data_IF_062331272797
#
_entry.id   IF_062331272797
#
_cell.length_a   1.000
_cell.length_b   1.000
_cell.length_c   1.000
_cell.angle_alpha   90.00
_cell.angle_beta   90.00
_cell.angle_gamma   90.00
#
_symmetry.space_group_name_H-M   'P 1'
#
loop_
_entity.id
_entity.type
_entity.pdbx_description
1 polymer ?
#
# COMPACT_ATOMS: atom_id res chain seq x y z
N UNK A 1 20.53 10.08 -3.75
CA UNK A 1 21.80 9.63 -2.73
C UNK A 1 21.32 10.53 -1.64
N UNK A 2 20.22 10.76 -1.03
CA UNK A 2 20.24 11.81 0.21
C UNK A 2 19.75 12.05 1.34
N UNK A 3 18.86 9.77 1.39
CA UNK A 3 18.31 9.71 2.22
C UNK A 3 18.83 8.42 3.28
N UNK A 4 20.20 8.04 2.64
CA UNK A 4 21.00 6.93 3.69
C UNK A 4 21.69 7.21 4.65
N UNK A 5 21.64 8.92 4.84
CA UNK A 5 22.73 9.13 6.16
C UNK A 5 21.60 9.09 7.85
N UNK A 6 20.43 10.02 6.69
CA UNK A 6 19.52 10.54 8.53
C UNK A 6 19.28 9.29 9.44
N UNK A 7 19.24 7.80 9.10
CA UNK A 7 19.23 7.07 9.89
C UNK A 7 19.84 6.70 11.08
N UNK A 8 21.53 7.03 10.83
CA UNK A 8 22.44 6.45 12.22
C UNK A 8 22.58 7.56 13.09
N UNK A 9 21.73 8.17 13.71
CA UNK A 9 22.24 9.39 14.38
C UNK A 9 21.61 9.28 15.58
N UNK A 10 20.33 8.91 16.24
CA UNK A 10 19.79 8.86 17.26
C UNK A 10 19.58 7.23 17.95
N UNK A 11 19.88 7.45 19.19
CA UNK A 11 19.24 6.69 20.43
C UNK A 11 20.88 5.73 20.74
N UNK A 12 21.34 6.59 21.96
CA UNK A 12 22.67 5.94 22.62
C UNK A 12 22.25 6.37 24.03
N UNK A 13 22.22 5.14 25.06
CA UNK A 13 22.28 5.59 26.26
C UNK A 13 20.93 5.88 27.46
N UNK A 14 21.10 4.00 27.69
CA UNK A 14 20.79 3.60 29.25
C UNK A 14 21.47 3.29 29.80
N UNK A 15 21.23 3.64 31.21
CA UNK A 15 22.59 3.08 32.55
C UNK A 15 21.31 2.79 33.59
N UNK A 16 21.69 1.81 34.29
CA UNK A 16 20.91 1.06 35.71
C UNK A 16 21.04 1.74 36.73
N UNK A 17 20.50 1.29 37.58
CA UNK A 17 20.43 0.07 38.43
C UNK A 17 19.21 0.18 39.29
N UNK A 18 19.02 -1.25 40.22
CA UNK A 18 18.24 -1.00 41.29
C UNK A 18 16.84 -2.22 41.69
N UNK A 19 17.88 -3.36 42.21
CA UNK A 19 17.42 -4.23 43.00
C UNK A 19 15.86 -4.82 43.38
N UNK A 20 16.23 -6.32 43.98
CA UNK A 20 14.89 -7.19 44.18
C UNK A 20 14.42 -7.03 45.94
N UNK A 21 13.36 -7.28 46.35
CA UNK A 21 13.20 -9.04 46.42
C UNK A 21 11.75 -9.66 46.31
N UNK A 22 11.74 -10.95 46.20
CA UNK A 22 10.90 -11.81 46.45
C UNK A 22 10.05 -12.23 46.91
N UNK A 23 8.42 -12.65 46.48
CA UNK A 23 7.62 -13.41 47.71
C UNK A 23 6.78 -14.95 46.56
N UNK A 24 7.00 -16.26 46.70
CA UNK A 24 6.13 -17.18 46.57
C UNK A 24 4.50 -17.45 47.38
N UNK A 25 4.04 -18.58 46.87
CA UNK A 25 3.05 -18.27 45.67
C UNK A 25 1.45 -18.80 45.96
N UNK A 26 0.50 -18.73 45.13
CA UNK A 26 -0.53 -19.09 45.44
C UNK A 26 -1.13 -20.14 44.00
N UNK A 27 -1.97 -21.49 43.69
CA UNK A 27 -2.90 -21.81 43.37
C UNK A 27 -3.43 -21.55 42.26
N UNK A 28 -3.32 -22.06 40.73
CA UNK A 28 -4.77 -22.80 40.33
C UNK A 28 -5.17 -22.20 39.23
N UNK A 29 -5.18 -22.90 38.39
CA UNK A 29 -6.06 -22.81 37.01
C UNK A 29 -5.88 -23.53 35.58
N UNK A 30 -5.91 -25.20 35.65
CA UNK A 30 -6.03 -25.84 34.32
C UNK A 30 -5.41 -25.39 33.20
N UNK A 31 -4.73 -26.00 32.56
CA UNK A 31 -3.79 -25.96 31.24
C UNK A 31 -4.78 -26.70 30.13
N UNK A 32 -5.20 -25.99 29.67
CA UNK A 32 -5.41 -26.40 28.18
C UNK A 32 -4.04 -26.97 27.53
N UNK A 33 -4.05 -27.75 26.21
CA UNK A 33 -3.02 -28.32 25.72
C UNK A 33 -2.53 -27.04 24.89
N UNK A 34 -1.28 -26.35 25.37
CA UNK A 34 -1.06 -25.23 24.93
C UNK A 34 -0.01 -25.82 23.71
N UNK A 35 -0.90 -26.05 22.30
CA UNK A 35 0.61 -26.13 21.25
C UNK A 35 1.64 -24.83 21.01
N UNK A 36 3.14 -25.25 21.57
CA UNK A 36 3.54 -24.43 21.67
C UNK A 36 4.12 -24.44 20.20
N UNK A 37 3.42 -23.73 19.36
CA UNK A 37 4.47 -23.59 18.31
C UNK A 37 6.01 -23.51 18.52
N UNK A 38 6.68 -24.07 18.07
CA UNK A 38 8.42 -24.17 17.77
C UNK A 38 8.90 -22.96 17.32
N UNK A 39 8.95 -21.36 18.03
CA UNK A 39 9.05 -20.82 17.05
C UNK A 39 10.74 -20.75 16.76
N UNK A 40 10.47 -20.94 15.51
CA UNK A 40 11.93 -21.06 14.26
C UNK A 40 12.15 -19.33 14.62
N UNK A 41 13.87 -19.37 14.76
CA UNK A 41 14.14 -18.11 14.29
C UNK A 41 14.07 -17.71 13.38
N UNK A 42 14.62 -16.22 12.78
CA UNK A 42 14.61 -15.90 11.41
C UNK A 42 15.72 -16.22 10.73
N UNK A 43 15.58 -17.21 9.46
CA UNK A 43 16.49 -17.45 8.69
C UNK A 43 17.97 -16.92 8.86
N UNK A 44 19.04 -17.20 8.94
CA UNK A 44 20.44 -17.03 8.86
C UNK A 44 20.87 -17.11 7.34
N UNK A 45 20.87 -16.29 6.37
CA UNK A 45 21.10 -16.79 5.00
C UNK A 45 22.19 -16.32 4.40
N UNK A 46 22.86 -16.66 3.92
CA UNK A 46 24.47 -16.38 3.17
C UNK A 46 23.66 -14.59 2.42
N UNK A 47 24.93 -13.77 2.48
CA UNK A 47 25.10 -12.46 1.13
C UNK A 47 25.06 -12.77 -0.27
N UNK A 48 24.27 -12.37 -0.81
CA UNK A 48 23.73 -12.24 -2.24
C UNK A 48 24.61 -12.46 -2.92
N UNK A 49 25.80 -10.93 -2.67
CA UNK A 49 26.76 -10.73 -3.36
C UNK A 49 28.04 -11.61 -3.55
N UNK A 50 28.09 -12.51 -2.20
CA UNK A 50 29.42 -13.66 -1.58
C UNK A 50 28.78 -15.07 -2.55
N UNK A 51 27.63 -15.22 -3.04
CA UNK A 51 27.30 -16.43 -3.74
C UNK A 51 28.05 -16.31 -5.37
N UNK A 52 28.03 -17.70 -5.77
CA UNK A 52 28.22 -17.78 -7.28
C UNK A 52 27.06 -17.60 -8.01
N UNK A 53 27.32 -16.85 -9.28
CA UNK A 53 25.97 -16.23 -9.95
C UNK A 53 25.46 -17.69 -10.29
N UNK A 54 24.97 -18.72 -10.26
CA UNK A 54 24.55 -19.85 -10.76
C UNK A 54 23.75 -20.12 -9.93
N UNK A 55 24.09 -19.72 -8.07
CA UNK A 55 22.79 -20.03 -7.07
C UNK A 55 22.27 -19.01 -6.06
N UNK A 56 22.21 -18.06 -7.02
CA UNK A 56 21.83 -16.43 -6.44
C UNK A 56 20.38 -16.21 -6.64
N UNK A 57 19.99 -16.66 -7.78
CA UNK A 57 18.48 -16.72 -8.10
C UNK A 57 17.65 -17.98 -7.18
N UNK A 58 18.43 -18.92 -6.39
CA UNK A 58 18.02 -19.68 -5.83
C UNK A 58 18.40 -19.20 -4.26
N UNK A 59 19.28 -18.27 -3.88
CA UNK A 59 19.31 -17.80 -2.60
C UNK A 59 18.35 -16.75 -2.63
N UNK A 60 18.49 -16.05 -3.70
CA UNK A 60 17.12 -14.98 -3.82
C UNK A 60 15.37 -15.51 -3.39
N UNK A 61 15.21 -16.51 -4.08
CA UNK A 61 13.85 -17.49 -4.21
C UNK A 61 13.83 -17.34 -2.57
N UNK A 62 14.44 -18.06 -1.56
CA UNK A 62 15.02 -18.08 -0.33
C UNK A 62 14.77 -17.20 0.78
N UNK A 63 15.45 -16.11 0.32
CA UNK A 63 15.53 -14.69 0.99
C UNK A 63 14.12 -14.30 0.77
N UNK A 64 13.35 -14.28 -0.53
CA UNK A 64 11.93 -13.97 -0.60
C UNK A 64 11.18 -14.68 0.00
N UNK A 65 11.01 -16.10 0.19
CA UNK A 65 10.61 -17.09 1.23
C UNK A 65 10.75 -16.56 2.60
N UNK A 66 12.03 -16.71 2.99
CA UNK A 66 12.22 -15.95 4.30
C UNK A 66 11.21 -14.69 4.98
N UNK A 67 11.07 -14.19 3.95
CA UNK A 67 10.31 -12.48 4.53
C UNK A 67 9.07 -12.31 4.40
N UNK A 68 8.33 -13.48 3.78
CA UNK A 68 7.00 -13.83 4.19
C UNK A 68 6.58 -13.79 5.28
N UNK A 69 7.44 -13.91 6.60
CA UNK A 69 7.09 -14.23 7.83
C UNK A 69 6.73 -12.67 8.30
N UNK A 70 5.85 -12.34 9.07
CA UNK A 70 4.92 -11.16 9.27
C UNK A 70 5.16 -11.02 10.39
N UNK A 71 5.97 -10.02 11.15
CA UNK A 71 6.52 -9.89 12.58
C UNK A 71 5.23 -8.66 13.22
N UNK A 72 4.39 -9.25 14.39
CA UNK A 72 3.83 -8.06 15.26
C UNK A 72 4.66 -6.80 15.86
N UNK A 73 4.79 -5.82 15.45
CA UNK A 73 5.07 -4.70 16.11
C UNK A 73 4.32 -3.78 16.81
N UNK A 74 3.28 -4.51 17.60
CA UNK A 74 2.49 -3.79 18.72
C UNK A 74 3.41 -4.65 20.34
N UNK A 75 4.20 -5.97 19.75
CA UNK A 75 4.99 -6.17 20.96
C UNK A 75 6.50 -6.01 20.91
N UNK A 76 7.02 -5.83 22.37
CA UNK A 76 8.77 -5.84 22.25
C UNK A 76 9.39 -7.18 21.66
N UNK A 77 8.68 -8.35 21.33
CA UNK A 77 8.95 -9.40 21.12
C UNK A 77 9.63 -9.62 19.70
N UNK A 78 11.11 -10.77 19.50
CA UNK A 78 11.37 -10.65 18.33
C UNK A 78 12.48 -9.68 17.58
N UNK A 79 13.03 -9.23 18.41
CA UNK A 79 13.89 -7.68 18.33
C UNK A 79 14.94 -8.17 17.24
N UNK A 80 15.64 -8.82 17.33
CA UNK A 80 16.70 -9.90 16.78
C UNK A 80 16.19 -10.07 15.59
N UNK A 81 15.04 -10.83 14.87
CA UNK A 81 14.42 -11.43 13.88
C UNK A 81 14.36 -10.35 12.87
N UNK A 82 13.28 -9.23 13.45
CA UNK A 82 12.67 -7.81 12.76
C UNK A 82 13.80 -7.20 12.22
N UNK A 83 15.35 -7.44 13.32
CA UNK A 83 16.41 -6.47 12.53
C UNK A 83 16.80 -7.13 11.12
N UNK A 84 16.81 -8.42 11.14
CA UNK A 84 17.76 -10.10 10.32
C UNK A 84 16.16 -9.36 9.39
N UNK A 85 15.46 -9.70 9.36
CA UNK A 85 14.45 -9.76 8.15
C UNK A 85 14.52 -7.94 7.72
N UNK A 86 14.63 -7.20 8.48
CA UNK A 86 15.00 -5.35 7.83
C UNK A 86 16.34 -5.64 6.83
N UNK A 87 17.37 -5.86 7.36
CA UNK A 87 18.42 -6.34 6.51
C UNK A 87 18.26 -7.06 5.73
N UNK A 88 18.16 -8.14 5.36
CA UNK A 88 17.36 -9.05 4.32
C UNK A 88 17.05 -8.12 3.24
N UNK A 89 15.36 -7.33 4.02
CA UNK A 89 14.69 -6.97 3.16
C UNK A 89 15.86 -5.61 1.91
N UNK A 90 16.27 -4.97 2.64
CA UNK A 90 17.10 -3.96 2.33
C UNK A 90 18.25 -4.55 1.13
N UNK A 91 18.48 -5.82 1.27
CA UNK A 91 19.68 -6.31 0.53
C UNK A 91 18.76 -6.89 -0.51
N UNK A 92 17.74 -7.45 -0.61
CA UNK A 92 17.19 -7.72 -2.03
C UNK A 92 16.63 -6.63 -2.59
N UNK A 93 16.29 -5.16 -2.59
CA UNK A 93 16.10 -4.21 -2.77
C UNK A 93 17.72 -3.51 -3.40
N UNK A 94 18.28 -3.57 -2.77
CA UNK A 94 19.98 -3.73 -3.38
C UNK A 94 20.43 -4.62 -4.18
N UNK A 95 19.98 -5.22 -4.21
CA UNK A 95 20.29 -6.86 -5.36
C UNK A 95 19.39 -6.47 -6.64
N UNK A 96 18.37 -6.02 -6.56
CA UNK A 96 17.23 -5.64 -7.74
C UNK A 96 17.65 -3.91 -8.19
N UNK A 97 18.33 -3.69 -7.44
CA UNK A 97 18.48 -2.51 -8.47
C UNK A 97 19.79 -2.36 -9.12
N UNK A 98 20.83 -2.95 -8.58
CA UNK A 98 22.34 -3.48 -9.28
C UNK A 98 22.11 -4.69 -10.24
N UNK A 99 21.13 -5.77 -10.34
CA UNK A 99 21.42 -6.51 -10.93
C UNK A 99 20.19 -6.30 -12.10
N UNK A 100 20.46 -6.40 -13.77
CA UNK A 100 19.37 -6.50 -14.86
C UNK A 100 19.07 -8.01 -15.10
N UNK A 101 18.02 -8.06 -15.39
CA UNK A 101 16.58 -9.69 -15.29
C UNK A 101 17.03 -10.42 -14.39
N UNK A 102 16.33 -9.62 -13.15
CA UNK A 102 16.53 -10.19 -11.95
C UNK A 102 14.87 -11.18 -11.31
N UNK A 103 14.21 -10.29 -12.58
CA UNK A 103 13.07 -11.00 -12.29
C UNK A 103 12.25 -11.55 -13.86
N UNK A 104 12.85 -13.28 -13.47
CA UNK A 104 12.48 -14.08 -14.24
C UNK A 104 10.85 -14.98 -14.07
N UNK A 105 10.27 -15.55 -14.88
CA UNK A 105 8.80 -16.16 -14.32
C UNK A 105 8.75 -17.02 -13.67
N UNK A 106 9.70 -17.80 -13.16
CA UNK A 106 9.79 -18.58 -11.85
C UNK A 106 9.62 -17.50 -10.90
N UNK A 107 9.93 -16.36 -10.81
CA UNK A 107 10.55 -15.82 -9.07
C UNK A 107 9.06 -14.72 -9.51
N UNK A 108 8.16 -14.80 -10.25
CA UNK A 108 7.28 -13.90 -10.16
C UNK A 108 6.07 -14.01 -9.05
N UNK A 109 5.89 -15.48 -8.74
CA UNK A 109 5.19 -16.30 -7.86
C UNK A 109 5.54 -15.83 -6.32
N UNK A 110 6.90 -15.87 -6.39
CA UNK A 110 7.59 -15.70 -4.95
C UNK A 110 7.57 -13.91 -4.43
N UNK A 111 7.53 -13.04 -6.01
CA UNK A 111 7.94 -12.52 -5.60
C UNK A 111 6.33 -11.44 -5.16
N UNK A 112 4.89 -12.02 -5.38
CA UNK A 112 3.72 -11.67 -5.42
C UNK A 112 3.60 -12.35 -4.12
N UNK A 113 3.67 -13.39 -3.80
CA UNK A 113 3.31 -13.86 -2.73
C UNK A 113 3.90 -13.12 -1.23
N UNK A 114 5.18 -13.05 -1.52
CA UNK A 114 6.10 -12.06 -0.28
C UNK A 114 5.71 -10.78 -0.29
N UNK A 115 5.20 -10.21 -1.49
CA UNK A 115 4.64 -8.56 -0.95
C UNK A 115 3.01 -8.81 -0.72
N UNK A 116 2.21 -9.50 -1.08
CA UNK A 116 1.20 -9.87 -0.48
C UNK A 116 0.90 -10.31 0.57
N UNK A 117 2.19 -11.60 1.45
CA UNK A 117 1.74 -11.60 2.86
C UNK A 117 2.44 -10.71 4.04
N UNK A 118 2.33 -9.49 3.30
CA UNK A 118 3.25 -8.23 4.51
C UNK A 118 2.57 -7.03 4.02
N UNK A 119 2.13 -7.17 2.79
CA UNK A 119 0.80 -5.51 2.71
C UNK A 119 -0.77 -5.53 2.78
N UNK A 120 -1.12 -7.11 2.60
CA UNK A 120 -2.22 -7.32 2.69
C UNK A 120 -2.52 -7.58 3.84
N UNK A 121 -3.49 -6.62 4.75
CA UNK A 121 -3.90 -6.70 6.32
C UNK A 121 -5.55 -6.56 6.14
N UNK A 122 -6.44 -6.67 7.18
CA UNK A 122 -7.17 -5.81 7.77
C UNK A 122 -7.03 -4.68 8.05
N UNK A 123 -7.16 -3.16 7.69
CA UNK A 123 -7.04 -2.14 8.32
C UNK A 123 -8.02 -2.21 9.81
N UNK A 124 -7.48 -1.41 10.53
CA UNK A 124 -8.07 -0.92 12.11
C UNK A 124 -9.66 -0.64 11.25
N UNK A 125 -10.70 -1.76 12.25
CA UNK A 125 -12.05 -1.07 12.26
C UNK A 125 -12.35 0.48 12.71
N UNK A 126 -12.70 1.31 12.16
CA UNK A 126 -13.16 2.73 12.36
C UNK A 126 -14.42 2.63 13.05
N UNK A 127 -14.68 3.46 14.27
CA UNK A 127 -15.87 3.30 15.16
C UNK A 127 -16.66 4.10 14.23
N UNK A 128 -17.35 4.19 13.55
CA UNK A 128 -18.24 5.02 12.93
C UNK A 128 -19.47 5.51 13.53
N UNK A 129 -19.94 5.75 14.87
CA UNK A 129 -20.67 6.37 15.84
C UNK A 129 -20.08 7.39 16.34
N UNK A 130 -18.04 7.32 16.62
CA UNK A 130 -17.33 8.01 17.07
C UNK A 130 -17.21 9.54 16.16
N UNK A 131 -16.81 9.24 14.90
CA UNK A 131 -16.71 10.02 13.74
C UNK A 131 -17.91 11.06 13.37
N UNK A 132 -19.27 10.72 14.04
CA UNK A 132 -20.05 11.72 13.43
C UNK A 132 -20.49 13.01 14.27
N UNK A 133 -19.79 12.56 15.06
CA UNK A 133 -19.86 14.01 16.43
C UNK A 133 -18.00 15.10 16.31
N UNK A 134 -17.18 14.36 16.32
CA UNK A 134 -15.71 14.64 15.69
C UNK A 134 -15.55 15.31 14.28
N UNK A 135 -14.91 16.39 14.41
CA UNK A 135 -14.58 17.08 12.99
C UNK A 135 -13.42 16.06 12.32
N UNK A 136 -13.53 15.74 11.41
CA UNK A 136 -12.58 14.54 10.83
C UNK A 136 -11.08 14.87 10.82
N UNK A 137 -11.28 16.45 10.34
CA UNK A 137 -10.11 17.11 10.40
C UNK A 137 -9.26 17.23 11.76
N UNK A 138 -9.77 16.63 12.45
CA UNK A 138 -8.90 17.11 14.15
C UNK A 138 -8.52 15.83 14.08
N UNK A 139 -8.42 14.73 13.58
CA UNK A 139 -7.88 12.93 13.94
C UNK A 139 -6.62 13.19 13.82
N UNK A 140 -5.92 12.96 14.95
CA UNK A 140 -4.14 12.48 13.90
C UNK A 140 -4.16 11.48 13.43
N UNK A 141 -3.18 10.94 12.19
CA UNK A 141 -3.55 9.68 11.75
C UNK A 141 -2.82 9.10 12.23
N UNK A 142 -3.76 7.85 12.55
CA UNK A 142 -2.61 6.50 13.15
C UNK A 142 -1.25 5.92 12.34
N UNK A 143 -0.06 5.78 12.66
CA UNK A 143 0.80 5.65 11.91
C UNK A 143 0.73 4.12 12.59
N UNK A 144 1.35 3.40 10.80
CA UNK A 144 1.36 2.26 10.91
C UNK A 144 2.74 1.80 11.61
N UNK A 145 2.66 0.45 12.47
CA UNK A 145 3.98 0.17 13.35
C UNK A 145 4.73 -0.56 12.86
N UNK A 146 4.29 -1.63 11.90
CA UNK A 146 5.26 -2.14 10.88
C UNK A 146 5.96 -1.67 10.13
N UNK A 147 5.60 -0.52 10.04
CA UNK A 147 6.14 0.48 9.03
C UNK A 147 7.52 0.28 9.09
N UNK A 148 8.73 -0.32 9.51
CA UNK A 148 10.32 -0.55 9.06
C UNK A 148 9.73 -1.58 7.98
N UNK A 149 9.37 -2.51 8.40
CA UNK A 149 9.36 -3.80 7.18
C UNK A 149 8.41 -3.21 5.76
N UNK A 150 7.05 -2.71 6.21
CA UNK A 150 6.06 -2.07 5.30
C UNK A 150 7.09 -1.17 4.13
N UNK A 151 7.83 -0.15 4.80
CA UNK A 151 8.21 1.10 3.96
C UNK A 151 9.19 -0.50 2.72
N UNK A 152 10.31 -0.90 2.85
CA UNK A 152 11.04 -1.44 2.11
C UNK A 152 10.05 -2.44 1.54
N UNK A 153 9.00 -3.21 1.83
CA UNK A 153 8.22 -4.34 0.88
C UNK A 153 7.48 -3.31 -0.29
N UNK A 154 7.24 -1.90 -0.16
CA UNK A 154 6.27 -1.36 -0.63
C UNK A 154 7.15 -1.09 -2.02
N UNK A 155 8.80 -0.35 -1.26
CA UNK A 155 9.72 0.00 -2.39
C UNK A 155 10.17 -1.06 -3.35
N UNK A 156 10.45 -1.86 -2.55
CA UNK A 156 10.47 -3.80 -3.63
C UNK A 156 9.66 -3.68 -4.67
N UNK A 157 8.24 -3.50 -4.22
CA UNK A 157 7.31 -3.72 -5.23
C UNK A 157 6.95 -2.77 -6.37
N UNK A 158 7.52 -1.75 -6.09
CA UNK A 158 7.24 -0.55 -6.83
C UNK A 158 8.13 -0.84 -8.08
N UNK A 159 9.91 -1.33 -7.43
CA UNK A 159 11.18 -1.61 -8.61
C UNK A 159 10.31 -2.65 -9.09
N UNK A 160 9.53 -3.93 -8.72
CA UNK A 160 8.93 -5.11 -9.66
C UNK A 160 8.20 -4.13 -10.53
N UNK A 161 6.93 -3.64 -10.66
CA UNK A 161 6.67 -2.75 -11.23
C UNK A 161 7.20 -1.75 -12.19
N UNK A 162 8.06 -0.87 -11.87
CA UNK A 162 8.68 -0.25 -12.95
C UNK A 162 9.47 -0.86 -13.83
N UNK A 163 9.77 -1.56 -13.25
CA UNK A 163 11.21 -2.77 -14.09
C UNK A 163 10.65 -3.58 -15.42
N UNK A 164 11.92 -2.52 -16.52
CA UNK A 164 11.52 -3.42 -18.19
C UNK A 164 11.75 -5.01 -18.07
N UNK A 165 12.09 -5.65 -17.12
CA UNK A 165 12.54 -7.01 -17.66
C UNK A 165 10.97 -7.87 -17.07
N UNK A 166 9.90 -6.96 -16.39
CA UNK A 166 9.14 -7.86 -16.11
C UNK A 166 7.59 -7.36 -17.51
N UNK A 167 7.82 -8.74 -18.47
CA UNK A 167 6.71 -8.31 -19.25
C UNK A 167 5.17 -8.53 -18.90
N UNK A 168 5.01 -7.42 -19.10
CA UNK A 168 2.89 -6.82 -18.76
C UNK A 168 2.09 -8.08 -18.95
N UNK A 169 2.84 -9.00 -20.16
CA UNK A 169 1.66 -10.57 -20.36
C UNK A 169 1.67 -11.53 -19.91
N UNK A 170 2.94 -11.86 -19.20
CA UNK A 170 3.64 -12.77 -19.03
C UNK A 170 2.87 -12.66 -16.56
N UNK A 171 3.09 -11.57 -16.45
CA UNK A 171 2.99 -10.86 -14.96
C UNK A 171 1.71 -10.41 -14.72
N UNK A 172 0.67 -10.45 -15.69
CA UNK A 172 -0.99 -10.04 -15.54
C UNK A 172 -1.34 -11.73 -14.81
N UNK A 173 -0.69 -12.78 -14.95
CA UNK A 173 -0.82 -14.00 -14.31
C UNK A 173 -0.83 -14.14 -13.11
N UNK A 174 -0.13 -13.37 -11.98
CA UNK A 174 0.43 -13.36 -10.77
C UNK A 174 -0.38 -11.72 -10.21
N UNK A 175 0.16 -10.65 -11.09
CA UNK A 175 -0.67 -9.24 -10.54
C UNK A 175 -1.81 -9.36 -11.19
N UNK A 176 -3.03 -9.97 -10.91
CA UNK A 176 -4.51 -10.19 -11.45
C UNK A 176 -5.43 -9.22 -10.42
N UNK A 177 -6.63 -9.45 -10.73
CA UNK A 177 -7.86 -8.10 -10.41
C UNK A 177 -7.90 -8.38 -9.30
N UNK A 178 -7.63 -9.75 -8.51
CA UNK A 178 -7.57 -9.47 -6.99
C UNK A 178 -6.77 -9.22 -6.61
N UNK A 179 -5.32 -9.46 -6.89
CA UNK A 179 -4.43 -8.77 -6.10
C UNK A 179 -4.46 -7.02 -6.46
N UNK A 180 -4.94 -6.49 -7.36
CA UNK A 180 -5.41 -4.97 -7.42
C UNK A 180 -6.58 -4.58 -6.24
N UNK A 181 -7.31 -5.43 -6.49
CA UNK A 181 -8.60 -5.46 -5.47
C UNK A 181 -8.05 -5.07 -3.85
N UNK A 182 -7.10 -6.06 -3.29
CA UNK A 182 -6.82 -5.99 -2.41
C UNK A 182 -5.72 -4.88 -2.26
N UNK A 183 -5.22 -4.50 -2.86
CA UNK A 183 -4.26 -3.24 -3.24
C UNK A 183 -4.78 -1.75 -3.13
N UNK A 184 -6.05 -2.08 -3.69
CA UNK A 184 -7.26 -1.09 -3.61
C UNK A 184 -8.08 -0.80 -1.73
N UNK A 185 -8.13 -1.79 -1.67
CA UNK A 185 -8.87 -1.35 0.03
C UNK A 185 -7.21 -1.15 0.89
N UNK A 186 -6.75 -0.94 0.24
CA UNK A 186 -5.23 -0.67 1.26
C UNK A 186 -5.57 0.83 1.48
N UNK A 187 -5.94 1.59 0.41
CA UNK A 187 -6.00 3.26 0.26
C UNK A 187 -6.74 3.63 1.41
N UNK A 188 -7.60 2.99 2.26
CA UNK A 188 -8.17 3.08 3.09
C UNK A 188 -7.69 3.29 4.16
N UNK A 189 -6.22 3.05 4.42
CA UNK A 189 -5.20 3.35 5.78
C UNK A 189 -4.91 4.65 6.20
N UNK A 190 -5.07 4.51 7.50
CA UNK A 190 -5.04 6.14 8.12
C UNK A 190 -3.36 6.62 7.96
N UNK A 191 -2.54 5.74 7.76
CA UNK A 191 -1.29 6.26 7.47
C UNK A 191 -0.73 7.20 5.84
N UNK A 192 -0.59 8.31 5.98
CA UNK A 192 -0.40 9.00 4.49
C UNK A 192 0.53 8.56 3.62
N UNK A 193 1.71 8.04 4.58
CA UNK A 193 2.87 7.46 4.15
C UNK A 193 2.54 6.08 3.05
N UNK A 194 1.39 5.19 3.78
CA UNK A 194 1.41 4.03 2.98
C UNK A 194 0.73 4.35 1.64
N UNK A 195 -0.48 5.49 1.77
CA UNK A 195 -1.35 5.98 0.71
C UNK A 195 -0.30 6.91 -0.74
N UNK A 196 0.32 7.47 -0.50
CA UNK A 196 1.12 7.83 -1.24
C UNK A 196 2.62 6.53 -2.01
N UNK A 197 2.87 5.73 -1.36
CA UNK A 197 3.15 4.41 -2.10
C UNK A 197 2.10 3.66 -2.87
N UNK A 198 1.16 3.54 -2.26
CA UNK A 198 0.12 2.66 -2.71
C UNK A 198 -0.48 4.13 -4.14
N UNK A 199 -0.52 4.89 -4.18
CA UNK A 199 -1.17 5.82 -5.05
C UNK A 199 0.13 5.40 -6.81
N UNK A 200 1.30 5.61 -5.72
CA UNK A 200 2.32 5.78 -6.69
C UNK A 200 2.36 3.94 -7.59
N UNK A 201 2.36 2.91 -6.90
CA UNK A 201 2.25 1.71 -7.46
C UNK A 201 1.06 1.29 -8.22
N UNK A 202 -0.28 1.81 -7.82
CA UNK A 202 -1.22 1.71 -8.48
C UNK A 202 -1.70 2.57 -10.06
N UNK A 203 -0.96 3.67 -10.06
CA UNK A 203 -0.84 4.56 -11.54
C UNK A 203 0.16 3.21 -12.21
N UNK A 204 1.03 3.27 -11.64
CA UNK A 204 2.65 2.06 -12.81
C UNK A 204 1.79 0.94 -13.09
N UNK A 205 0.98 0.56 -12.20
CA UNK A 205 0.26 -0.68 -12.51
C UNK A 205 -0.55 -0.15 -13.68
N UNK A 206 -1.60 0.33 -13.37
CA UNK A 206 -2.73 1.15 -14.46
C UNK A 206 -2.23 1.04 -15.92
N UNK A 207 -1.16 1.96 -15.60
CA UNK A 207 -0.14 2.38 -16.71
C UNK A 207 0.49 1.56 -17.51
N UNK A 208 1.38 0.57 -17.00
CA UNK A 208 1.73 -0.93 -17.60
C UNK A 208 1.55 -1.86 -17.90
N UNK A 209 -0.44 -2.67 -17.27
CA UNK A 209 -0.85 -3.39 -17.04
C UNK A 209 -2.45 -3.31 -17.95
N UNK A 210 -2.27 -2.92 -19.43
CA UNK A 210 -3.21 -2.54 -19.87
C UNK A 210 -4.83 -3.17 -19.88
N UNK A 211 -4.66 -4.62 -19.50
CA UNK A 211 -5.62 -5.47 -19.27
C UNK A 211 -6.39 -5.24 -17.47
N UNK A 212 -5.73 -4.35 -16.69
CA UNK A 212 -6.12 -4.01 -15.64
C UNK A 212 -7.25 -2.76 -15.58
N UNK A 213 -6.95 -2.17 -16.38
CA UNK A 213 -7.17 -0.74 -16.07
C UNK A 213 -8.10 -0.08 -16.23
N UNK A 214 -9.34 -1.21 -17.33
CA UNK A 214 -10.87 -0.78 -17.05
C UNK A 214 -11.51 -1.42 -15.53
N UNK A 215 -10.73 -2.71 -15.43
CA UNK A 215 -11.28 -3.21 -13.69
C UNK A 215 -10.49 -1.74 -12.72
N UNK A 216 -9.77 -1.23 -12.68
CA UNK A 216 -9.16 -0.16 -11.79
C UNK A 216 -10.12 1.00 -12.14
N UNK A 217 -10.49 1.25 -13.26
CA UNK A 217 -11.65 2.17 -13.26
C UNK A 217 -13.05 2.35 -12.79
N UNK A 218 -13.06 1.01 -12.54
CA UNK A 218 -14.43 0.61 -11.90
C UNK A 218 -14.39 0.28 -10.59
N UNK A 219 -13.07 -0.23 -9.85
CA UNK A 219 -12.58 0.10 -8.70
C UNK A 219 -12.69 1.13 -8.09
N UNK A 220 -12.11 2.20 -9.04
CA UNK A 220 -11.90 3.56 -7.75
C UNK A 220 -13.85 4.17 -7.88
N UNK A 221 -14.53 4.07 -9.39
CA UNK A 221 -15.72 4.28 -8.85
C UNK A 221 -16.21 3.75 -8.19
N UNK A 222 -16.34 2.26 -8.08
CA UNK A 222 -17.18 2.16 -6.77
C UNK A 222 -16.97 2.12 -5.19
N UNK A 223 -15.54 3.02 -5.01
CA UNK A 223 -15.74 3.65 -3.97
C UNK A 223 -15.96 4.92 -3.87
N UNK A 224 -16.01 5.42 -4.88
CA UNK A 224 -16.54 7.13 -4.58
C UNK A 224 -17.77 6.78 -4.78
N UNK A 225 -18.57 5.94 -5.56
CA UNK A 225 -19.81 5.75 -4.59
C UNK A 225 -20.27 5.05 -3.37
N UNK A 226 -19.45 4.34 -2.71
CA UNK A 226 -19.77 4.55 -1.60
C UNK A 226 -19.43 5.54 -0.26
N UNK A 227 -18.85 6.51 -0.98
CA UNK A 227 -18.36 7.69 -0.26
C UNK A 227 -19.69 8.61 -0.49
N UNK A 228 -20.41 8.55 -1.60
CA UNK A 228 -21.41 9.80 -1.40
C UNK A 228 -22.37 8.83 -1.44
N UNK A 229 -23.14 7.56 -1.38
CA UNK A 229 -24.37 6.82 -1.21
C UNK A 229 -24.49 6.21 0.06
N UNK A 230 -23.39 5.37 0.69
CA UNK A 230 -23.18 5.17 1.99
C UNK A 230 -22.55 6.25 3.28
N UNK A 231 -22.70 7.14 2.20
CA UNK A 231 -22.11 8.00 3.29
C UNK A 231 -20.65 7.92 4.28
N UNK A 232 -19.38 6.81 3.65
CA UNK A 232 -18.41 6.76 3.86
C UNK A 232 -17.74 7.42 4.06
N UNK A 233 -16.98 7.61 5.02
CA UNK A 233 -15.45 8.61 4.82
C UNK A 233 -14.59 7.05 4.61
N UNK A 234 -13.37 7.76 3.62
CA UNK A 234 -12.48 7.17 3.15
C UNK A 234 -11.19 7.97 2.56
N UNK A 235 -9.98 7.44 3.77
CA UNK A 235 -8.69 8.43 3.55
C UNK A 235 -8.07 8.66 2.20
N UNK A 236 -8.23 7.71 1.60
CA UNK A 236 -7.82 7.67 -0.17
C UNK A 236 -8.41 8.37 -1.10
N UNK A 237 -9.10 8.99 -0.51
CA UNK A 237 -9.87 9.78 -2.04
C UNK A 237 -9.14 10.54 -2.56
N UNK A 238 -8.72 11.68 -2.13
CA UNK A 238 -7.22 12.11 -2.68
C UNK A 238 -6.65 11.73 -3.49
N UNK A 239 -5.88 10.75 -3.15
CA UNK A 239 -4.76 9.96 -4.07
C UNK A 239 -5.26 9.36 -5.00
N UNK A 240 -6.78 8.92 -4.64
CA UNK A 240 -7.24 7.82 -6.18
C UNK A 240 -8.10 9.09 -7.21
N UNK A 241 -8.12 10.25 -6.81
CA UNK A 241 -8.29 11.36 -7.52
C UNK A 241 -7.39 12.00 -7.96
N UNK A 242 -5.88 12.01 -7.49
CA UNK A 242 -4.52 12.26 -8.30
C UNK A 242 -4.48 11.45 -9.45
N UNK A 243 -4.48 10.04 -9.34
CA UNK A 243 -4.27 8.95 -10.30
C UNK A 243 -5.49 9.72 -11.27
N UNK A 244 -6.59 9.29 -10.62
CA UNK A 244 -7.88 9.70 -12.34
C UNK A 244 -7.43 10.66 -13.08
N UNK A 245 -6.95 11.67 -12.43
CA UNK A 245 -6.24 12.99 -13.09
C UNK A 245 -5.24 12.89 -14.27
N UNK A 246 -4.60 12.27 -13.38
CA UNK A 246 -3.58 11.59 -14.32
C UNK A 246 -4.43 10.78 -15.88
N UNK A 247 -5.03 10.20 -15.35
CA UNK A 247 -5.79 9.12 -16.32
C UNK A 247 -6.35 9.94 -17.29
N UNK A 248 -7.09 10.40 -16.73
CA UNK A 248 -8.35 11.78 -17.69
C UNK A 248 -7.66 12.57 -18.96
N UNK A 249 -6.22 12.93 -18.52
CA UNK A 249 -5.50 13.83 -19.37
C UNK A 249 -5.13 12.62 -20.58
N UNK A 250 -4.74 11.87 -19.70
CA UNK A 250 -4.50 10.29 -21.41
C UNK A 250 -5.22 9.99 -21.56
N UNK A 251 -6.92 10.80 -21.96
CA UNK A 251 -8.08 9.96 -23.15
C UNK A 251 -7.76 10.52 -24.68
N UNK A 252 -8.30 9.85 -24.99
CA UNK A 252 -8.29 9.80 -26.29
C UNK A 252 -9.92 10.79 -26.64
N UNK A 253 -9.40 11.16 -27.98
CA UNK A 253 -10.40 12.33 -28.63
C UNK A 253 -10.86 11.05 -29.63
N UNK A 254 -12.52 11.59 -29.97
CA UNK A 254 -13.47 11.97 -28.97
C UNK A 254 -13.90 11.31 -27.52
N UNK A 255 -13.92 11.97 -26.47
CA UNK A 255 -14.34 11.41 -25.41
C UNK A 255 -15.43 10.29 -25.17
N UNK A 256 -15.16 9.18 -24.78
CA UNK A 256 -15.86 8.01 -24.67
C UNK A 256 -17.26 8.38 -23.77
N UNK A 257 -18.50 8.06 -24.48
CA UNK A 257 -19.86 8.25 -23.28
C UNK A 257 -19.52 7.33 -22.10
N UNK A 258 -18.73 6.19 -22.10
CA UNK A 258 -18.32 5.34 -20.74
C UNK A 258 -17.68 6.57 -19.35
N UNK A 259 -16.84 7.71 -20.15
CA UNK A 259 -15.91 8.15 -19.39
C UNK A 259 -16.54 9.62 -19.01
N UNK A 260 -17.48 10.12 -19.91
CA UNK A 260 -18.93 11.09 -19.49
C UNK A 260 -20.03 10.90 -18.21
N UNK A 261 -20.37 9.39 -18.79
CA UNK A 261 -21.26 8.59 -17.53
C UNK A 261 -20.11 8.58 -16.03
N UNK A 262 -18.79 8.54 -16.47
CA UNK A 262 -18.39 8.37 -14.91
C UNK A 262 -18.06 10.01 -14.21
N UNK A 263 -18.15 10.71 -15.17
CA UNK A 263 -17.79 12.17 -14.49
C UNK A 263 -19.24 12.93 -13.67
N UNK A 264 -20.30 12.47 -14.62
CA UNK A 264 -21.81 12.86 -14.32
C UNK A 264 -21.81 12.21 -12.92
N UNK A 265 -21.77 10.85 -13.15
CA UNK A 265 -22.22 10.16 -11.83
C UNK A 265 -21.52 9.82 -10.70
N UNK A 266 -20.29 10.32 -11.05
CA UNK A 266 -19.16 9.92 -9.54
C UNK A 266 -18.51 10.81 -9.43
N UNK A 267 -18.36 12.03 -10.14
CA UNK A 267 -17.27 12.83 -10.13
C UNK A 267 -18.19 14.32 -9.72
N UNK A 268 -18.96 14.91 -10.70
CA UNK A 268 -19.68 16.10 -10.26
C UNK A 268 -20.69 15.53 -8.70
N UNK A 269 -21.21 14.89 -8.05
CA UNK A 269 -21.64 14.44 -7.06
C UNK A 269 -20.49 14.26 -5.47
N UNK A 270 -19.27 14.02 -5.90
CA UNK A 270 -18.22 14.16 -4.87
C UNK A 270 -17.98 15.46 -4.21
N UNK A 271 -18.69 16.16 -5.15
CA UNK A 271 -18.89 17.88 -4.66
C UNK A 271 -19.44 18.30 -3.26
N UNK A 272 -20.16 17.02 -2.97
CA UNK A 272 -21.28 17.44 -2.05
C UNK A 272 -21.33 16.79 -0.95
N UNK A 273 -20.24 15.71 -0.79
CA UNK A 273 -19.83 15.07 0.50
C UNK A 273 -19.12 15.51 1.49
N UNK A 274 -19.75 15.75 2.84
CA UNK A 274 -19.04 16.24 3.85
C UNK A 274 -17.75 16.46 4.02
N UNK A 275 -16.80 15.33 3.74
CA UNK A 275 -15.45 15.24 3.65
C UNK A 275 -14.61 15.74 2.31
N UNK A 276 -15.60 16.99 1.50
CA UNK A 276 -15.00 17.34 0.09
C UNK A 276 -13.82 18.59 0.23
N UNK A 277 -13.25 18.85 1.93
CA UNK A 277 -12.39 19.68 1.59
C UNK A 277 -10.87 18.81 1.86
N UNK A 278 -10.99 17.62 2.06
CA UNK A 278 -9.67 16.61 2.54
C UNK A 278 -9.19 16.45 0.69
N UNK A 279 -10.06 16.58 -0.06
CA UNK A 279 -9.86 16.06 -1.78
C UNK A 279 -10.38 17.19 -2.71
N UNK A 280 -10.65 18.30 -2.16
CA UNK A 280 -11.84 19.55 -3.10
C UNK A 280 -10.69 19.79 -4.09
N UNK A 281 -9.12 20.04 -3.82
CA UNK A 281 -8.06 20.15 -5.33
C UNK A 281 -8.37 19.82 -6.04
N UNK A 282 -8.17 18.42 -5.77
CA UNK A 282 -7.86 17.18 -6.72
C UNK A 282 -9.02 16.34 -7.30
N UNK A 283 -10.22 16.77 -6.87
CA UNK A 283 -11.33 16.84 -7.66
C UNK A 283 -11.57 18.06 -8.59
N UNK A 284 -10.90 18.83 -8.23
CA UNK A 284 -11.26 20.85 -9.32
C UNK A 284 -10.03 20.12 -10.31
N UNK A 285 -8.84 19.60 -10.14
CA UNK A 285 -7.68 19.28 -11.08
C UNK A 285 -8.54 18.14 -11.90
N UNK A 286 -8.94 17.31 -11.37
CA UNK A 286 -10.09 16.41 -12.23
C UNK A 286 -10.79 16.98 -13.43
N UNK A 287 -12.03 18.14 -12.95
CA UNK A 287 -13.05 18.81 -13.44
C UNK A 287 -12.02 19.51 -14.56
N UNK A 288 -11.28 20.33 -14.17
CA UNK A 288 -10.25 20.56 -15.27
C UNK A 288 -9.94 20.38 -16.51
N UNK A 289 -9.30 18.78 -16.44
CA UNK A 289 -8.69 17.70 -17.24
C UNK A 289 -10.14 17.54 -18.14
N UNK A 290 -11.62 17.27 -17.52
CA UNK A 290 -12.33 17.04 -18.45
C UNK A 290 -12.54 18.42 -19.34
N UNK A 291 -13.05 19.61 -18.96
CA UNK A 291 -13.40 20.52 -19.73
C UNK A 291 -12.00 20.95 -20.38
N UNK A 292 -10.76 20.47 -20.69
CA UNK A 292 -9.92 20.60 -21.25
C UNK A 292 -9.68 19.48 -22.83
N UNK A 293 -10.45 18.32 -22.46
CA UNK A 293 -10.95 17.56 -23.31
C UNK A 293 -12.16 17.78 -24.28
N UNK A 294 -13.01 18.41 -23.24
CA UNK A 294 -14.57 19.29 -24.32
C UNK A 294 -14.81 20.41 -23.53
N UNK A 295 -14.96 21.31 -24.02
CA UNK A 295 -15.35 22.21 -23.13
C UNK A 295 -16.71 22.43 -22.92
N UNK A 296 -17.78 21.73 -23.87
CA UNK A 296 -19.04 21.99 -23.38
C UNK A 296 -19.45 21.00 -22.26
N UNK A 297 -18.25 20.22 -21.66
CA UNK A 297 -18.64 19.42 -20.48
C UNK A 297 -18.68 20.68 -19.06
N UNK A 298 -17.96 21.92 -19.51
CA UNK A 298 -18.16 23.04 -18.75
C UNK A 298 -19.78 23.13 -18.47
N UNK A 299 -20.52 23.21 -19.06
CA UNK A 299 -21.95 23.47 -18.86
C UNK A 299 -22.23 22.44 -17.95
N UNK A 300 -22.36 21.38 -18.14
CA UNK A 300 -22.79 19.66 -17.01
C UNK A 300 -22.16 20.18 -15.56
N UNK A 301 -21.07 20.66 -15.30
CA UNK A 301 -19.66 20.64 -13.92
C UNK A 301 -20.50 21.90 -13.71
N UNK A 302 -20.79 23.20 -14.14
CA UNK A 302 -21.07 24.13 -13.24
C UNK A 302 -23.25 23.69 -13.12
N UNK A 303 -23.19 23.61 -13.60
CA UNK A 303 -24.82 23.67 -13.85
C UNK A 303 -25.51 22.67 -12.49
N UNK A 304 -24.53 21.14 -12.30
CA UNK A 304 -25.00 20.06 -11.72
C UNK A 304 -24.81 20.39 -10.51
N UNK A 305 -23.51 20.70 -10.37
CA UNK A 305 -22.86 21.31 -8.80
C UNK A 305 -23.49 22.32 -8.05
N UNK A 306 -24.20 23.30 -8.20
CA UNK A 306 -24.86 24.29 -8.14
C UNK A 306 -26.18 24.14 -7.55
N UNK A 307 -27.17 22.77 -9.10
CA UNK A 307 -28.65 22.57 -8.47
C UNK A 307 -29.21 21.38 -7.32
N UNK A 308 -28.08 21.09 -6.60
CA UNK A 308 -28.58 19.78 -5.39
C UNK A 308 -27.78 20.24 -3.68
#
# INVERSE_FOLDING_TARGET
>A
MKLIQTVKRRMGNEGEDGNEPVAKPSSGSTRGPNVRQVETPFPALPMLRDEPPGDRAELFRKKLEACRRVFDFSTETFQKDKEAKRLTLLEIVEHVNNTRNCFNESLMQDVVDMVGANIFRALPAKDRSVMSISDPEDEEPTLEKAWPHLQIVYEFFLRFVVSNDVDPKVAKRFVNQNFVLKLHELFDSDDPRERDYLKTILHRVYGKFMALRAFIRRAIQHTFFKVIFECEIHNGVGELLEILGSIINGFALPLKEEHKDFMTRALIPLHKVKSLAAFHQQLSYCMAQYVEKDHRLAYDIVFCSDQS
#
